data_IF_498570158219
#
_entry.id   IF_498570158219
#
_cell.length_a   1.000
_cell.length_b   1.000
_cell.length_c   1.000
_cell.angle_alpha   90.00
_cell.angle_beta   90.00
_cell.angle_gamma   90.00
#
_symmetry.space_group_name_H-M   'P 1'
#
loop_
_entity.id
_entity.type
_entity.pdbx_description
1 polymer ?
#
# COMPACT_ATOMS: atom_id res chain seq x y z
N UNK A 1 3.11 -2.14 6.45
CA UNK A 1 1.77 -1.34 5.82
C UNK A 1 1.29 -1.62 6.05
N UNK A 2 0.22 -0.75 6.62
CA UNK A 2 -1.53 -1.43 6.67
C UNK A 2 -2.25 -1.80 5.63
N UNK A 3 -2.82 -2.72 5.79
CA UNK A 3 -3.76 -3.03 4.89
C UNK A 3 -5.16 -2.55 5.10
N UNK A 4 -5.12 -0.67 5.40
CA UNK A 4 -6.45 -0.48 4.99
C UNK A 4 -6.22 0.71 4.21
N UNK A 5 -7.23 0.86 3.21
CA UNK A 5 -7.44 1.38 2.22
C UNK A 5 -7.43 3.30 2.47
N UNK A 6 -7.31 4.08 2.09
CA UNK A 6 -7.06 5.61 2.24
C UNK A 6 -8.15 6.22 1.54
N UNK A 7 -9.21 5.74 0.94
CA UNK A 7 -10.37 5.81 0.59
C UNK A 7 -11.41 5.82 1.77
N UNK A 8 -11.60 4.86 2.15
CA UNK A 8 -12.96 4.55 3.07
C UNK A 8 -12.64 3.19 4.57
N UNK A 9 -11.30 2.64 4.04
CA UNK A 9 -10.81 2.01 5.54
C UNK A 9 -11.09 0.63 4.90
N UNK A 10 -11.44 0.19 3.56
CA UNK A 10 -11.48 -1.35 3.50
C UNK A 10 -9.79 -2.15 3.72
N UNK A 11 -10.46 -3.56 4.17
CA UNK A 11 -9.25 -3.78 3.61
C UNK A 11 -8.73 -4.22 2.35
N UNK A 12 -7.17 -4.15 2.33
CA UNK A 12 -6.60 -4.14 1.26
C UNK A 12 -5.90 -5.62 0.86
N UNK A 13 -6.24 -6.84 0.37
CA UNK A 13 -5.60 -7.72 -0.14
C UNK A 13 -4.84 -7.94 -1.15
N UNK A 14 -3.29 -8.67 -1.22
CA UNK A 14 -2.43 -8.54 -2.17
C UNK A 14 -3.43 -9.38 -3.43
N UNK A 15 -3.11 -9.41 -4.78
CA UNK A 15 -3.55 -9.87 -5.73
C UNK A 15 -1.61 -10.64 -6.33
N UNK A 16 -2.26 -11.72 -6.64
CA UNK A 16 -0.89 -12.29 -6.98
C UNK A 16 -0.68 -12.75 -8.45
N UNK A 17 -1.27 -12.30 -9.11
CA UNK A 17 -1.50 -12.44 -10.80
C UNK A 17 -0.26 -10.70 -11.25
N UNK A 18 -1.25 -9.49 -10.44
CA UNK A 18 -0.71 -8.17 -10.47
C UNK A 18 0.54 -7.90 -9.44
N UNK A 19 0.81 -8.84 -9.21
CA UNK A 19 1.79 -8.11 -7.86
C UNK A 19 1.37 -6.79 -7.36
N UNK A 20 0.03 -6.47 -6.94
CA UNK A 20 -0.22 -5.37 -6.12
C UNK A 20 -0.85 -5.40 -5.50
N UNK A 21 -1.16 -4.86 -4.11
CA UNK A 21 -2.26 -4.76 -3.29
C UNK A 21 -3.45 -3.96 -4.20
N UNK A 22 -4.67 -4.59 -3.92
CA UNK A 22 -6.12 -4.07 -5.02
C UNK A 22 -6.81 -4.37 -3.75
N UNK A 23 -7.86 -3.17 -3.47
CA UNK A 23 -8.71 -2.75 -2.59
C UNK A 23 -10.35 -3.28 -3.56
N UNK A 24 -11.06 -4.45 -2.69
CA UNK A 24 -12.06 -4.72 -3.30
C UNK A 24 -13.12 -4.25 -3.49
N UNK A 25 -13.05 -2.92 -2.87
CA UNK A 25 -14.34 -2.64 -2.22
C UNK A 25 -15.28 -1.24 -3.15
N UNK A 26 -14.01 -0.66 -3.67
CA UNK A 26 -13.78 0.58 -4.96
C UNK A 26 -12.67 0.60 -5.83
N UNK A 27 -11.95 -0.59 -5.83
CA UNK A 27 -11.10 -0.64 -7.20
C UNK A 27 -9.82 0.21 -6.97
N UNK A 28 -9.39 0.75 -6.00
CA UNK A 28 -8.00 1.29 -5.56
C UNK A 28 -6.83 0.28 -5.71
N UNK A 29 -5.99 0.57 -6.12
CA UNK A 29 -4.61 -0.02 -6.40
C UNK A 29 -3.52 0.22 -6.13
N UNK A 30 -2.70 -0.27 -5.66
CA UNK A 30 -1.31 0.16 -4.89
C UNK A 30 -0.40 -0.68 -5.76
N UNK A 31 0.91 -0.75 -5.98
CA UNK A 31 1.96 -0.94 -6.58
C UNK A 31 2.85 -1.79 -4.93
N UNK A 32 3.65 -3.04 -4.85
CA UNK A 32 3.93 -3.43 -4.30
C UNK A 32 4.39 -2.38 -2.60
N UNK A 33 4.65 -1.47 -2.57
CA UNK A 33 5.41 -0.51 -1.87
C UNK A 33 4.39 0.41 -1.45
N UNK A 34 2.79 -0.07 -1.81
CA UNK A 34 1.91 0.83 -1.14
C UNK A 34 1.74 1.99 -2.57
N UNK A 35 2.45 2.10 -3.33
CA UNK A 35 1.74 3.44 -3.67
C UNK A 35 0.85 3.72 -4.60
N UNK A 36 0.10 4.48 -5.18
CA UNK A 36 -1.50 4.72 -5.37
C UNK A 36 -0.79 4.56 -7.09
N UNK A 37 -1.88 3.64 -7.75
CA UNK A 37 -1.74 3.20 -9.35
C UNK A 37 -3.11 3.20 -9.46
N UNK A 38 -4.11 3.34 -9.04
CA UNK A 38 -5.60 3.15 -9.75
C UNK A 38 -6.18 3.69 -8.28
N UNK A 39 -7.54 3.82 -8.87
CA UNK A 39 -8.90 4.10 -7.97
C UNK A 39 -8.97 5.41 -7.43
N UNK A 40 -10.38 5.59 -6.45
CA UNK A 40 -10.50 6.62 -5.88
C UNK A 40 -9.89 6.81 -4.52
N UNK A 41 -9.23 5.93 -3.94
CA UNK A 41 -8.00 6.29 -3.03
C UNK A 41 -7.18 7.88 -3.09
N UNK A 42 -7.25 8.79 -1.80
CA UNK A 42 -6.74 10.47 -2.69
C UNK A 42 -4.79 10.13 -2.88
N UNK A 43 -4.44 9.12 -2.01
CA UNK A 43 -2.68 8.66 -2.04
C UNK A 43 -2.83 7.31 -1.57
N UNK A 44 -1.24 7.01 -1.73
CA UNK A 44 -1.13 5.97 -1.14
C UNK A 44 -1.27 5.39 0.05
N UNK A 45 -0.95 4.16 0.53
CA UNK A 45 -1.04 3.74 1.81
C UNK A 45 -0.40 3.94 2.58
N UNK A 46 -0.89 3.51 4.07
CA UNK A 46 0.02 4.38 5.08
C UNK A 46 0.95 3.52 5.54
N UNK A 47 1.65 4.24 5.82
CA UNK A 47 3.42 3.27 6.50
C UNK A 47 3.28 3.80 8.29
N UNK A 48 4.45 2.97 8.48
CA UNK A 48 4.67 2.90 9.94
C UNK A 48 6.33 3.07 10.49
N UNK A 49 6.39 3.56 11.84
CA UNK A 49 7.75 3.81 12.11
C UNK A 49 8.45 2.51 12.16
N UNK A 50 9.83 1.73 11.36
CA UNK A 50 10.47 0.54 11.63
C UNK A 50 11.47 0.83 12.51
N UNK A 51 12.04 0.14 13.57
CA UNK A 51 13.11 0.21 14.04
C UNK A 51 14.13 -1.24 13.90
N UNK A 52 14.95 -1.83 13.78
CA UNK A 52 15.80 -2.66 14.17
C UNK A 52 16.76 -2.74 14.98
N UNK A 53 16.61 -3.66 16.34
CA UNK A 53 17.29 -3.91 17.39
C UNK A 53 17.41 -4.72 17.64
N UNK A 54 19.00 -5.40 17.89
CA UNK A 54 19.63 -6.85 18.32
C UNK A 54 18.67 -7.92 17.86
N UNK A 55 18.46 -8.03 16.05
CA UNK A 55 17.58 -8.51 15.82
C UNK A 55 16.41 -8.38 15.81
N UNK A 56 15.49 -7.76 16.53
CA UNK A 56 14.10 -7.70 16.58
C UNK A 56 13.90 -6.65 16.02
N UNK A 57 12.32 -6.26 15.21
CA UNK A 57 11.91 -5.51 14.06
C UNK A 57 10.84 -5.18 15.23
N UNK A 58 10.93 -3.50 15.00
CA UNK A 58 9.91 -3.05 16.09
C UNK A 58 9.18 -2.11 14.89
N UNK A 59 7.60 -2.33 14.80
CA UNK A 59 6.69 -1.67 13.90
C UNK A 59 5.81 -0.73 15.19
N UNK A 60 6.27 0.91 15.33
CA UNK A 60 5.72 1.70 15.50
C UNK A 60 4.22 2.05 15.12
N UNK A 61 3.26 1.60 15.89
CA UNK A 61 1.75 1.66 15.36
C UNK A 61 0.95 2.76 15.86
N UNK A 62 1.85 3.18 16.79
CA UNK A 62 1.25 4.72 17.26
C UNK A 62 1.48 5.83 16.59
N UNK A 63 2.61 5.83 16.06
CA UNK A 63 2.69 6.90 14.28
C UNK A 63 2.38 6.46 13.31
N UNK A 64 1.26 7.10 12.69
CA UNK A 64 0.77 6.88 11.02
C UNK A 64 1.48 7.50 10.47
N UNK A 65 2.46 7.45 9.43
CA UNK A 65 2.71 8.09 8.37
C UNK A 65 1.85 7.99 7.11
N UNK A 66 1.36 9.34 6.58
CA UNK A 66 0.53 9.48 5.31
C UNK A 66 0.93 8.76 3.78
N UNK A 67 0.68 7.54 3.48
CA UNK A 67 1.17 6.98 2.32
C UNK A 67 1.62 7.95 1.12
N UNK A 68 2.49 7.80 0.28
CA UNK A 68 3.07 8.85 -1.15
C UNK A 68 1.86 9.91 -1.79
N UNK A 69 2.10 11.27 -2.06
CA UNK A 69 1.27 11.43 -2.95
C UNK A 69 0.83 10.77 -4.76
N UNK A 70 -0.09 10.96 -4.96
CA UNK A 70 -0.23 10.43 -6.01
C UNK A 70 0.61 10.68 -7.45
N UNK A 71 1.30 9.70 -8.11
CA UNK A 71 2.04 10.01 -8.97
C UNK A 71 3.49 9.70 -8.79
N UNK A 72 4.02 9.46 -7.17
CA UNK A 72 4.74 8.73 -6.65
C UNK A 72 4.93 7.04 -7.48
N UNK A 73 6.28 7.24 -7.44
CA UNK A 73 7.15 5.82 -8.65
C UNK A 73 8.48 5.23 -8.26
N UNK A 74 8.78 5.28 -6.57
CA UNK A 74 10.12 4.75 -6.28
C UNK A 74 10.80 3.42 -7.07
N UNK A 75 10.06 2.78 -7.31
CA UNK A 75 10.02 1.13 -7.77
C UNK A 75 9.91 0.83 -9.01
N UNK A 76 9.43 2.16 -10.10
CA UNK A 76 9.31 1.75 -11.52
C UNK A 76 7.85 0.65 -11.58
N UNK A 77 7.94 -0.33 -10.44
CA UNK A 77 6.82 -1.49 -10.66
C UNK A 77 5.77 -1.16 -11.79
N UNK A 78 5.36 -1.59 -12.59
CA UNK A 78 4.33 -1.80 -13.28
C UNK A 78 2.98 -3.14 -13.37
N UNK A 79 2.14 -3.14 -13.38
CA UNK A 79 1.10 -4.48 -13.21
C UNK A 79 2.13 -5.99 -14.02
N UNK A 80 2.41 -7.24 -12.76
CA UNK A 80 3.24 -7.97 -13.66
C UNK A 80 2.23 -9.35 -14.52
N UNK A 81 0.72 -8.79 -14.12
CA UNK A 81 -0.22 -10.17 -15.09
C UNK A 81 -1.57 -9.14 -14.43
N UNK A 82 -2.59 -10.07 -14.78
CA UNK A 82 -4.16 -9.05 -14.84
C UNK A 82 -4.23 -8.54 -13.46
N UNK A 83 -5.45 -8.00 -13.22
CA UNK A 83 -5.06 -7.58 -12.03
C UNK A 83 -6.52 -8.52 -11.51
N UNK A 84 -6.87 -8.27 -10.23
CA UNK A 84 -8.14 -9.20 -9.01
C UNK A 84 -8.95 -7.80 -9.54
#
# INVERSE_FOLDING_TARGET
MYQKCPHLGCRVPECKTSQWFECPCHGSQYNRVGEKKGGPAPRGMDRFGVSVNNGMVVIDTGTVFGGPPIGVNTTGQEAEGPHC
#
